data_IF_951525999121
#
_entry.id   IF_951525999121
#
_cell.length_a   1.000
_cell.length_b   1.000
_cell.length_c   1.000
_cell.angle_alpha   90.00
_cell.angle_beta   90.00
_cell.angle_gamma   90.00
#
_symmetry.space_group_name_H-M   'P 1'
#
loop_
_entity.id
_entity.type
_entity.pdbx_description
1 polymer ?
#
# COMPACT_ATOMS: atom_id res chain seq x y z
N UNK A 1 -14.05 -18.43 4.17
CA UNK A 1 -12.64 -18.81 4.82
C UNK A 1 -10.99 -18.18 4.25
N UNK A 2 -10.74 -17.55 5.90
CA UNK A 2 -9.71 -17.19 5.37
C UNK A 2 -8.47 -17.92 5.96
N UNK A 3 -8.16 -18.40 4.50
CA UNK A 3 -6.21 -19.48 4.87
C UNK A 3 -4.86 -18.70 4.55
N UNK A 4 -4.53 -18.22 6.38
CA UNK A 4 -3.29 -17.91 6.51
C UNK A 4 -2.18 -18.57 5.70
N UNK A 5 -2.31 -19.91 4.78
CA UNK A 5 -0.96 -20.49 3.98
C UNK A 5 -1.44 -19.84 2.94
N UNK A 6 -2.29 -19.59 2.44
CA UNK A 6 -2.97 -19.45 0.73
C UNK A 6 -2.31 -17.79 0.76
N UNK A 7 -2.80 -16.75 1.85
CA UNK A 7 -2.53 -15.32 1.93
C UNK A 7 -0.73 -15.08 1.78
N UNK A 8 -0.31 -16.07 2.43
CA UNK A 8 1.35 -16.07 2.76
C UNK A 8 2.31 -16.48 1.33
N UNK A 9 1.54 -17.48 0.39
CA UNK A 9 1.96 -17.59 -0.41
C UNK A 9 1.40 -17.05 -1.69
N UNK A 10 0.89 -16.56 -2.02
CA UNK A 10 0.42 -14.98 -2.48
C UNK A 10 1.47 -13.84 -2.20
N UNK A 11 1.55 -13.44 -1.00
CA UNK A 11 2.28 -12.96 -0.50
C UNK A 11 3.59 -12.83 -1.22
N UNK A 12 4.39 -14.29 -0.82
CA UNK A 12 5.45 -14.85 -1.31
C UNK A 12 6.08 -14.21 -2.28
N UNK A 13 5.51 -14.71 -3.71
CA UNK A 13 5.34 -14.91 -4.83
C UNK A 13 5.96 -13.24 -5.21
N UNK A 14 4.53 -12.35 -4.39
CA UNK A 14 4.76 -10.67 -5.02
C UNK A 14 6.28 -10.50 -4.47
N UNK A 15 6.37 -10.77 -3.23
CA UNK A 15 7.77 -10.16 -2.79
C UNK A 15 8.95 -10.57 -3.48
N UNK A 16 8.96 -12.01 -3.62
CA UNK A 16 10.45 -12.62 -4.36
C UNK A 16 10.27 -11.81 -5.36
N UNK A 17 9.23 -11.57 -6.43
CA UNK A 17 9.33 -11.16 -8.14
C UNK A 17 9.50 -9.60 -7.50
N UNK A 18 8.73 -8.70 -6.82
CA UNK A 18 9.42 -7.16 -6.33
C UNK A 18 11.31 -7.66 -6.15
N UNK A 19 11.78 -8.04 -5.17
CA UNK A 19 13.21 -8.40 -4.86
C UNK A 19 13.63 -8.53 -6.10
N UNK A 20 13.20 -9.60 -7.28
CA UNK A 20 14.23 -9.41 -8.16
C UNK A 20 13.82 -8.74 -8.99
N UNK A 21 13.18 -7.85 -9.55
CA UNK A 21 12.52 -6.75 -10.15
C UNK A 21 13.80 -5.62 -9.58
N UNK A 22 13.79 -5.51 -8.16
CA UNK A 22 14.82 -4.64 -7.76
C UNK A 22 16.19 -4.54 -7.83
N UNK A 23 16.36 -5.74 -7.99
CA UNK A 23 18.03 -6.19 -8.57
C UNK A 23 18.32 -5.30 -10.03
N UNK A 24 17.26 -6.00 -10.96
CA UNK A 24 17.16 -5.65 -12.56
C UNK A 24 17.34 -3.91 -12.39
N UNK A 25 16.52 -3.10 -11.64
CA UNK A 25 16.27 -2.26 -11.82
C UNK A 25 17.60 -1.03 -11.34
N UNK A 26 17.83 -1.68 -10.33
CA UNK A 26 19.15 -0.99 -9.53
C UNK A 26 20.45 -1.45 -10.99
N UNK A 27 20.47 -2.56 -11.09
CA UNK A 27 21.51 -2.74 -12.33
C UNK A 27 21.41 -1.65 -13.69
N UNK A 28 20.32 -1.84 -13.77
CA UNK A 28 20.15 -1.04 -15.35
C UNK A 28 20.18 0.48 -15.00
N UNK A 29 19.97 0.82 -14.11
CA UNK A 29 20.60 2.49 -13.57
C UNK A 29 21.91 2.51 -13.54
N UNK A 30 22.48 1.75 -13.00
CA UNK A 30 23.95 1.78 -13.01
C UNK A 30 24.54 1.69 -14.59
N UNK A 31 24.37 0.70 -15.10
CA UNK A 31 24.57 0.26 -16.36
C UNK A 31 24.41 1.54 -17.31
N UNK A 32 23.75 2.22 -17.30
CA UNK A 32 22.95 3.22 -18.68
C UNK A 32 22.87 4.28 -17.91
N UNK A 33 22.72 4.60 -17.05
CA UNK A 33 22.94 6.18 -15.91
C UNK A 33 24.51 6.63 -15.45
N UNK A 34 24.88 5.54 -14.92
CA UNK A 34 26.12 5.93 -14.83
C UNK A 34 27.53 6.41 -15.75
N UNK A 35 28.30 7.30 -15.39
CA UNK A 35 28.92 7.91 -16.20
C UNK A 35 28.20 8.21 -17.64
N UNK A 36 26.91 8.39 -18.08
CA UNK A 36 26.33 8.97 -19.04
C UNK A 36 26.39 10.75 -19.69
N UNK A 37 26.73 11.03 -18.59
CA UNK A 37 26.60 12.82 -18.57
C UNK A 37 25.08 13.41 -18.23
N UNK A 38 24.20 12.70 -18.62
CA UNK A 38 22.90 12.97 -18.81
C UNK A 38 22.14 13.41 -17.46
N UNK A 39 22.05 14.53 -16.81
CA UNK A 39 21.26 14.80 -15.90
C UNK A 39 19.71 14.97 -16.11
N UNK A 40 18.58 14.57 -15.70
CA UNK A 40 17.06 14.74 -15.68
C UNK A 40 17.10 16.05 -15.50
N UNK A 41 16.00 15.95 -16.26
CA UNK A 41 15.31 17.32 -15.65
C UNK A 41 14.67 17.35 -14.64
N UNK A 42 14.30 18.07 -13.83
CA UNK A 42 13.79 18.11 -12.64
C UNK A 42 12.21 18.49 -12.69
N UNK A 43 11.75 18.67 -14.19
CA UNK A 43 10.06 19.29 -14.01
C UNK A 43 9.98 17.56 -15.11
N UNK A 44 8.33 17.29 -14.14
CA UNK A 44 8.12 15.72 -14.68
C UNK A 44 7.71 15.47 -15.61
N UNK A 45 6.68 15.87 -16.57
CA UNK A 45 6.73 15.83 -17.72
C UNK A 45 7.99 15.62 -18.45
N UNK A 46 9.03 16.30 -18.51
CA UNK A 46 10.50 16.20 -19.32
C UNK A 46 11.19 15.02 -18.70
N UNK A 47 10.89 15.25 -17.06
CA UNK A 47 11.55 13.56 -17.00
C UNK A 47 11.41 12.75 -17.16
N UNK A 48 10.15 11.84 -17.34
CA UNK A 48 8.61 11.12 -18.04
C UNK A 48 9.29 10.95 -19.18
N UNK A 49 9.66 11.65 -20.29
CA UNK A 49 9.86 11.94 -21.45
C UNK A 49 11.08 11.50 -21.73
N UNK A 50 12.54 11.98 -21.11
CA UNK A 50 14.31 11.57 -21.02
C UNK A 50 14.28 9.73 -20.62
N UNK A 51 13.32 9.46 -19.48
CA UNK A 51 13.12 7.83 -18.91
C UNK A 51 12.85 7.23 -20.52
N UNK A 52 11.75 7.51 -20.93
CA UNK A 52 11.09 6.86 -22.28
C UNK A 52 12.03 6.78 -23.40
N UNK A 53 12.84 8.37 -24.19
CA UNK A 53 13.83 7.87 -24.35
C UNK A 53 15.12 7.30 -24.03
N UNK A 54 15.66 7.17 -23.16
CA UNK A 54 16.79 6.17 -22.54
C UNK A 54 16.36 4.36 -23.19
N UNK A 55 14.95 3.82 -22.89
CA UNK A 55 14.58 2.86 -23.20
C UNK A 55 14.75 2.68 -24.89
N UNK A 56 14.12 4.06 -25.64
CA UNK A 56 13.86 4.07 -27.02
C UNK A 56 15.56 3.91 -27.83
N UNK A 57 16.49 4.39 -27.31
CA UNK A 57 18.19 4.25 -27.71
C UNK A 57 18.57 3.27 -27.45
N UNK A 58 18.22 2.56 -26.09
CA UNK A 58 18.45 1.07 -26.06
C UNK A 58 18.30 0.00 -26.27
N UNK A 59 16.72 -0.06 -26.64
CA UNK A 59 15.61 -0.77 -27.51
C UNK A 59 15.54 -0.74 -28.68
N UNK A 60 15.23 0.50 -29.21
CA UNK A 60 15.52 0.67 -30.49
C UNK A 60 13.80 1.52 -30.57
N UNK A 61 13.19 1.51 -31.48
CA UNK A 61 12.21 3.05 -32.00
C UNK A 61 10.83 2.20 -31.59
N UNK A 62 10.60 1.07 -31.82
CA UNK A 62 9.28 0.68 -31.17
C UNK A 62 8.90 0.68 -29.70
N UNK A 63 10.18 0.46 -28.77
CA UNK A 63 10.16 0.18 -27.38
C UNK A 63 9.54 1.45 -26.48
N UNK A 64 9.65 2.35 -26.93
CA UNK A 64 8.63 3.76 -26.79
C UNK A 64 7.25 3.46 -26.39
N UNK A 65 6.55 3.02 -27.39
CA UNK A 65 5.26 2.81 -27.05
C UNK A 65 4.80 1.66 -26.02
N UNK A 66 5.92 0.83 -25.82
CA UNK A 66 5.58 -0.37 -24.22
C UNK A 66 5.78 0.09 -23.70
N UNK A 67 6.89 0.84 -23.47
CA UNK A 67 7.31 1.58 -22.09
C UNK A 67 6.55 2.46 -21.55
N UNK A 68 5.88 3.41 -22.43
CA UNK A 68 4.65 4.37 -22.35
C UNK A 68 3.95 3.91 -21.61
N UNK A 69 3.44 2.84 -22.19
CA UNK A 69 2.17 1.98 -22.16
C UNK A 69 1.92 1.25 -20.69
N UNK A 70 3.10 0.34 -20.65
CA UNK A 70 3.70 -0.05 -19.04
C UNK A 70 3.71 1.09 -18.01
N UNK A 71 4.64 2.56 -18.37
CA UNK A 71 4.50 3.10 -17.62
C UNK A 71 2.94 4.17 -16.97
N UNK A 72 2.41 3.87 -17.58
CA UNK A 72 0.89 4.51 -17.42
C UNK A 72 0.06 3.56 -16.79
N UNK A 73 0.00 2.18 -17.33
CA UNK A 73 -1.05 1.06 -16.68
C UNK A 73 -0.46 1.34 -15.25
N UNK A 74 0.81 1.20 -14.77
CA UNK A 74 2.01 0.84 -13.56
C UNK A 74 1.29 2.08 -12.22
N UNK A 75 1.33 3.60 -13.15
CA UNK A 75 0.78 4.45 -12.14
C UNK A 75 -0.55 4.71 -12.21
N UNK A 76 -1.39 4.16 -13.33
CA UNK A 76 -3.13 4.13 -13.33
C UNK A 76 -3.31 3.36 -12.02
N UNK A 77 -2.94 2.22 -12.09
CA UNK A 77 -3.72 1.10 -11.25
C UNK A 77 -2.87 1.75 -9.42
N UNK A 78 -1.89 2.29 -9.30
CA UNK A 78 -1.31 2.53 -8.36
C UNK A 78 -2.33 3.88 -7.73
N UNK A 79 -2.30 4.61 -8.47
CA UNK A 79 -3.65 5.51 -8.22
C UNK A 79 -4.90 5.24 -8.05
N UNK A 80 -5.87 4.38 -8.72
CA UNK A 80 -6.53 3.68 -8.41
C UNK A 80 -6.53 2.91 -6.78
N UNK A 81 -5.53 2.01 -6.60
CA UNK A 81 -5.44 0.98 -5.16
C UNK A 81 -5.58 2.90 -4.18
N UNK A 82 -4.54 3.55 -4.52
CA UNK A 82 -4.92 4.42 -3.25
C UNK A 82 -6.05 5.17 -2.98
N UNK A 83 -6.74 5.90 -3.97
CA UNK A 83 -8.32 6.12 -4.17
C UNK A 83 -9.14 5.22 -3.45
N UNK A 84 -9.12 4.13 -3.53
CA UNK A 84 -9.83 2.88 -2.64
C UNK A 84 -9.15 2.78 -1.40
N UNK A 85 -8.17 2.44 -1.02
CA UNK A 85 -7.60 1.75 -0.11
C UNK A 85 -7.25 2.96 1.41
N UNK A 86 -6.80 4.23 0.81
CA UNK A 86 -6.70 5.24 1.53
C UNK A 86 -7.92 5.79 2.46
N UNK A 87 -9.22 5.87 1.68
CA UNK A 87 -9.97 6.74 2.39
C UNK A 87 -10.95 5.80 3.20
N UNK A 88 -10.65 4.11 2.92
CA UNK A 88 -11.40 3.13 3.67
C UNK A 88 -10.66 2.77 4.89
N UNK A 89 -9.64 2.67 4.90
CA UNK A 89 -8.37 2.56 5.96
C UNK A 89 -8.96 3.72 7.15
N UNK A 90 -8.55 4.65 6.45
CA UNK A 90 -8.71 6.05 7.35
C UNK A 90 -10.28 6.17 7.93
N UNK A 91 -11.37 6.00 7.11
CA UNK A 91 -12.59 6.34 7.81
C UNK A 91 -12.81 5.51 8.86
N UNK A 92 -12.44 4.29 8.69
CA UNK A 92 -12.25 2.50 9.42
C UNK A 92 -11.69 3.31 11.30
N UNK A 93 -9.79 3.62 10.90
CA UNK A 93 -9.29 4.34 11.97
C UNK A 93 -10.56 5.68 12.79
N UNK A 94 -10.77 6.34 12.02
CA UNK A 94 -11.40 7.65 12.37
C UNK A 94 -12.81 7.13 13.15
N UNK A 95 -13.72 6.50 12.68
CA UNK A 95 -14.99 5.58 13.24
C UNK A 95 -14.70 4.92 14.72
N UNK A 96 -13.29 4.17 14.76
CA UNK A 96 -12.90 3.87 16.40
C UNK A 96 -12.17 4.26 16.99
N UNK A 97 -11.75 5.74 16.95
CA UNK A 97 -11.88 6.82 17.20
C UNK A 97 -12.41 7.86 17.82
N UNK A 98 -13.51 8.28 17.37
CA UNK A 98 -14.71 8.79 17.86
C UNK A 98 -15.95 7.60 18.56
N UNK A 99 -15.70 6.39 18.87
CA UNK A 99 -16.33 5.29 19.34
C UNK A 99 -17.40 5.10 18.50
N UNK A 100 -17.38 5.37 17.26
CA UNK A 100 -18.64 5.35 16.74
C UNK A 100 -19.38 4.03 16.10
N UNK A 101 -20.18 3.03 17.31
CA UNK A 101 -21.01 2.49 17.05
C UNK A 101 -22.00 2.28 16.74
N UNK A 102 -22.38 2.24 15.02
CA UNK A 102 -23.53 1.62 14.45
C UNK A 102 -23.63 0.38 15.20
N UNK A 103 -25.19 0.27 15.79
CA UNK A 103 -25.93 -1.11 15.59
C UNK A 103 -26.36 -1.18 14.34
N UNK A 104 -25.83 -2.34 13.57
CA UNK A 104 -26.85 -2.89 12.34
C UNK A 104 -27.60 -3.57 12.83
N UNK A 105 -28.84 -3.20 12.79
CA UNK A 105 -29.97 -3.82 12.90
C UNK A 105 -30.46 -5.03 12.23
N UNK A 106 -29.46 -6.30 12.24
CA UNK A 106 -30.03 -7.55 11.33
C UNK A 106 -31.14 -7.67 10.75
N UNK A 107 -31.70 -7.68 11.97
CA UNK A 107 -33.31 -8.18 11.29
C UNK A 107 -33.76 -6.96 9.75
N UNK A 108 -33.52 -6.09 9.94
CA UNK A 108 -33.81 -5.30 8.05
C UNK A 108 -32.37 -6.16 6.90
N UNK A 109 -31.32 -6.61 7.98
CA UNK A 109 -30.77 -7.03 6.48
C UNK A 109 -31.01 -8.22 6.08
N UNK A 110 -31.93 -9.04 6.94
CA UNK A 110 -32.32 -10.47 6.76
C UNK A 110 -33.52 -10.87 6.46
N UNK A 111 -34.19 -9.64 5.98
CA UNK A 111 -35.67 -9.69 5.26
C UNK A 111 -35.14 -10.27 3.68
N UNK A 112 -34.61 -10.06 2.41
CA UNK A 112 -33.96 -10.40 1.47
C UNK A 112 -33.65 -12.54 1.22
N UNK A 113 -33.10 -12.29 2.63
CA UNK A 113 -32.37 -14.11 2.69
C UNK A 113 -33.30 -14.70 3.75
N UNK A 114 -34.66 -14.49 4.30
CA UNK A 114 -35.43 -15.07 5.10
C UNK A 114 -36.23 -16.07 4.30
N UNK A 115 -36.12 -16.06 2.81
CA UNK A 115 -36.75 -16.84 1.73
C UNK A 115 -35.57 -17.59 1.74
N UNK A 116 -34.50 -17.81 1.56
CA UNK A 116 -33.27 -18.67 1.18
C UNK A 116 -33.14 -19.56 2.77
N UNK A 117 -33.15 -18.68 3.65
CA UNK A 117 -32.87 -19.37 5.13
C UNK A 117 -33.77 -20.40 5.34
N UNK A 118 -35.17 -20.12 4.79
CA UNK A 118 -36.20 -21.07 5.57
C UNK A 118 -36.84 -22.30 4.22
N UNK A 119 -35.52 -22.47 3.40
CA UNK A 119 -35.35 -23.40 2.24
C UNK A 119 -34.52 -24.24 2.94
N UNK A 120 -33.25 -23.08 3.31
CA UNK A 120 -31.81 -24.39 3.90
C UNK A 120 -32.30 -24.82 5.40
N UNK A 121 -32.65 -24.01 6.25
CA UNK A 121 -33.10 -24.75 7.46
C UNK A 121 -33.75 -25.98 7.66
N UNK A 122 -34.59 -26.14 6.38
CA UNK A 122 -34.64 -28.26 6.50
C UNK A 122 -33.96 -29.21 6.41
N UNK A 123 -32.59 -28.78 6.45
CA UNK A 123 -31.33 -29.46 5.76
C UNK A 123 -29.99 -29.74 7.20
N UNK A 124 -30.07 -28.73 8.04
CA UNK A 124 -29.11 -28.48 9.04
C UNK A 124 -29.47 -28.29 10.85
N UNK A 125 -29.00 -28.78 11.73
CA UNK A 125 -29.15 -28.32 13.03
C UNK A 125 -28.11 -27.58 13.26
N UNK A 126 -28.60 -26.51 14.11
CA UNK A 126 -27.58 -26.14 15.46
C UNK A 126 -26.72 -24.71 15.07
N UNK A 127 -27.27 -23.51 15.28
CA UNK A 127 -26.27 -22.38 15.25
C UNK A 127 -26.32 -21.32 16.46
N UNK A 128 -25.94 -21.21 17.66
CA UNK A 128 -26.38 -20.26 18.32
C UNK A 128 -26.03 -18.86 17.67
N UNK A 129 -27.31 -18.23 16.85
CA UNK A 129 -26.54 -16.65 16.53
C UNK A 129 -26.28 -15.82 17.51
N UNK A 130 -24.94 -15.70 17.60
CA UNK A 130 -24.38 -14.45 18.78
C UNK A 130 -24.74 -12.96 18.10
N UNK A 131 -25.18 -11.88 18.42
CA UNK A 131 -25.54 -10.94 18.20
C UNK A 131 -24.00 -10.15 17.82
N UNK A 132 -23.77 -10.38 16.46
CA UNK A 132 -22.29 -10.13 15.35
C UNK A 132 -22.05 -8.52 15.15
N UNK A 133 -21.84 -7.62 16.72
CA UNK A 133 -21.76 -6.42 16.17
C UNK A 133 -21.10 -5.72 15.55
N UNK A 134 -21.26 -5.44 14.31
CA UNK A 134 -20.50 -5.27 13.10
C UNK A 134 -20.67 -4.04 13.48
N UNK A 135 -19.31 -3.24 13.69
CA UNK A 135 -18.71 -1.69 13.96
C UNK A 135 -19.12 -1.29 12.13
N UNK A 136 -19.93 -1.08 11.33
CA UNK A 136 -20.40 -0.21 10.22
C UNK A 136 -19.40 1.14 10.79
N UNK A 137 -18.84 1.17 9.10
CA UNK A 137 -18.35 2.50 8.78
C UNK A 137 -19.32 3.64 8.51
N UNK A 138 -19.70 4.74 8.83
CA UNK A 138 -20.35 5.48 8.54
C UNK A 138 -19.96 6.25 7.07
N UNK A 139 -20.60 5.88 5.84
CA UNK A 139 -20.50 6.70 4.21
C UNK A 139 -19.80 7.72 4.69
N UNK A 140 -20.38 9.17 5.06
CA UNK A 140 -19.25 10.27 5.89
C UNK A 140 -18.30 10.18 5.51
N UNK A 141 -17.43 9.13 6.66
CA UNK A 141 -15.95 9.37 7.07
C UNK A 141 -16.06 9.17 5.56
N UNK A 142 -15.56 7.72 5.32
CA UNK A 142 -15.31 7.84 3.79
C UNK A 142 -15.25 8.50 2.77
N UNK A 143 -16.12 9.36 2.40
CA UNK A 143 -16.55 10.45 1.59
C UNK A 143 -15.70 11.46 2.05
N UNK A 144 -15.46 11.99 3.52
CA UNK A 144 -14.80 12.89 3.91
C UNK A 144 -13.88 12.41 3.59
N UNK A 145 -12.78 11.73 3.85
CA UNK A 145 -11.15 10.87 3.45
C UNK A 145 -10.96 11.28 1.97
N UNK A 146 -12.22 11.00 1.54
CA UNK A 146 -12.07 10.79 -0.33
C UNK A 146 -11.74 12.29 -0.80
N UNK A 147 -12.59 13.24 -0.38
CA UNK A 147 -12.47 14.49 -0.92
C UNK A 147 -11.21 14.84 0.07
N UNK A 148 -10.53 14.45 1.05
CA UNK A 148 -9.23 14.97 1.50
C UNK A 148 -7.82 14.33 0.98
N UNK A 149 -8.44 13.03 0.09
CA UNK A 149 -6.96 12.59 -0.38
C UNK A 149 -7.08 13.51 -2.15
N UNK A 150 -8.52 13.69 -2.82
CA UNK A 150 -8.48 14.76 -3.95
C UNK A 150 -7.81 15.60 -3.57
N UNK A 151 -8.07 16.41 -3.22
CA UNK A 151 -8.08 18.00 -2.44
C UNK A 151 -6.27 17.97 -2.52
N UNK A 152 -5.97 17.07 -1.43
CA UNK A 152 -4.51 16.88 -1.11
C UNK A 152 -4.27 16.98 -2.20
N UNK A 153 -4.11 15.46 -2.67
CA UNK A 153 -3.56 15.55 -4.21
C UNK A 153 -3.25 16.48 -5.01
N UNK A 154 -4.34 17.44 -5.48
CA UNK A 154 -4.41 18.36 -6.23
C UNK A 154 -3.66 19.46 -5.68
N UNK A 155 -3.47 19.49 -4.55
CA UNK A 155 -2.54 20.60 -3.87
C UNK A 155 -1.10 20.66 -3.98
N UNK A 156 -0.81 19.19 -3.32
CA UNK A 156 0.57 18.34 -4.10
C UNK A 156 1.26 18.81 -5.27
N UNK A 157 -0.10 18.40 -6.24
CA UNK A 157 0.57 18.09 -7.60
C UNK A 157 0.77 19.94 -8.39
N UNK A 158 0.25 20.63 -7.28
CA UNK A 158 0.65 22.40 -7.95
C UNK A 158 1.34 22.79 -7.39
N UNK A 159 2.10 22.06 -6.46
CA UNK A 159 3.15 22.53 -5.78
C UNK A 159 4.07 22.25 -6.01
N UNK A 160 4.13 20.93 -6.21
CA UNK A 160 5.65 20.19 -6.67
C UNK A 160 5.86 20.02 -8.56
N UNK A 161 4.55 20.43 -9.02
CA UNK A 161 4.98 20.51 -10.45
C UNK A 161 6.15 20.51 -11.60
N UNK A 162 6.46 21.85 -10.71
CA UNK A 162 7.95 22.09 -11.53
C UNK A 162 8.82 21.74 -11.21
N UNK A 163 9.52 21.19 -9.71
CA UNK A 163 10.29 20.91 -9.47
C UNK A 163 10.17 19.69 -8.57
N UNK A 164 9.93 18.23 -9.36
CA UNK A 164 9.70 16.66 -8.78
C UNK A 164 10.83 16.43 -8.30
N UNK A 165 12.08 16.71 -8.28
CA UNK A 165 13.28 16.08 -7.31
C UNK A 165 12.75 16.96 -6.27
N UNK A 166 12.25 17.49 -5.49
CA UNK A 166 11.91 18.10 -4.41
C UNK A 166 10.55 17.12 -4.02
N UNK A 167 10.04 16.80 -4.97
CA UNK A 167 8.65 16.36 -4.30
C UNK A 167 9.03 14.75 -4.07
N UNK A 168 9.78 14.27 -4.80
CA UNK A 168 10.88 12.60 -4.55
C UNK A 168 11.36 13.16 -3.60
N UNK A 169 12.17 14.04 -3.21
CA UNK A 169 12.72 13.99 -1.72
C UNK A 169 12.00 14.14 -0.41
N UNK A 170 11.01 14.81 -0.20
CA UNK A 170 9.68 14.96 0.73
C UNK A 170 9.00 13.91 0.76
N UNK A 171 8.66 13.15 0.05
CA UNK A 171 7.94 11.77 -0.72
C UNK A 171 9.18 10.42 0.24
N UNK A 172 9.90 10.71 -0.22
CA UNK A 172 11.16 9.45 0.35
C UNK A 172 11.71 9.93 1.76
N UNK A 173 11.68 11.24 2.29
CA UNK A 173 12.00 11.68 3.67
C UNK A 173 10.58 11.20 4.78
N UNK A 174 9.48 11.48 4.23
CA UNK A 174 8.50 10.70 4.98
C UNK A 174 8.27 9.61 4.91
N UNK A 175 8.49 8.65 4.19
CA UNK A 175 8.68 7.18 3.91
C UNK A 175 9.46 6.57 4.95
N UNK A 176 11.12 7.19 4.89
CA UNK A 176 11.87 6.36 5.87
C UNK A 176 11.65 6.96 6.85
N UNK A 177 10.91 8.63 7.34
CA UNK A 177 10.54 8.41 8.93
C UNK A 177 9.31 7.83 9.20
N UNK A 178 8.49 7.49 8.41
CA UNK A 178 6.94 6.78 8.87
C UNK A 178 7.79 5.10 9.09
N UNK A 179 8.30 4.49 8.23
CA UNK A 179 8.74 2.91 8.02
C UNK A 179 9.06 2.37 9.33
N UNK A 180 9.81 3.04 10.07
CA UNK A 180 10.36 1.88 11.42
C UNK A 180 9.27 1.81 12.40
N UNK A 181 8.23 3.22 11.92
CA UNK A 181 6.76 3.01 13.22
C UNK A 181 5.64 1.93 12.42
N UNK A 182 6.13 1.64 11.49
CA UNK A 182 4.43 1.07 10.60
C UNK A 182 5.16 -0.47 11.06
N UNK A 183 6.57 -0.13 11.02
CA UNK A 183 7.25 -2.17 11.32
C UNK A 183 7.22 -2.64 12.43
N UNK A 184 7.43 -1.36 13.30
CA UNK A 184 6.86 -2.00 15.11
C UNK A 184 5.59 -2.16 15.14
N UNK A 185 4.75 -1.14 14.51
CA UNK A 185 2.80 -1.26 15.02
C UNK A 185 2.33 -2.54 14.44
N UNK A 186 3.21 -3.19 13.34
CA UNK A 186 3.14 -4.34 12.32
C UNK A 186 4.29 -5.65 13.47
N UNK A 187 4.73 -5.52 13.89
CA UNK A 187 5.06 -6.47 14.90
C UNK A 187 4.49 -6.56 16.40
N UNK A 188 4.16 -5.59 16.44
CA UNK A 188 3.20 -6.23 17.75
C UNK A 188 1.59 -6.39 17.45
N UNK A 189 1.27 -5.81 16.58
CA UNK A 189 -0.01 -6.33 15.92
C UNK A 189 0.22 -8.35 15.59
N UNK A 190 0.85 -8.79 14.88
CA UNK A 190 1.16 -9.99 14.83
C UNK A 190 1.60 -10.33 16.27
N UNK A 191 2.41 -10.14 17.51
CA UNK A 191 2.88 -10.72 18.37
C UNK A 191 1.58 -10.80 18.94
N UNK A 192 1.18 -9.77 19.56
CA UNK A 192 0.25 -9.23 20.35
C UNK A 192 -1.62 -10.45 20.03
N UNK A 193 -1.91 -9.98 18.91
CA UNK A 193 -3.25 -10.29 18.56
C UNK A 193 -3.75 -11.90 17.97
N UNK A 194 -2.46 -12.24 17.42
CA UNK A 194 -2.35 -13.17 16.56
C UNK A 194 -2.07 -14.81 17.74
N UNK A 195 -3.08 -16.08 17.50
CA UNK A 195 -2.95 -17.24 18.27
C UNK A 195 -1.69 -17.41 17.97
N UNK A 196 -1.38 -18.03 19.19
CA UNK A 196 0.43 -18.45 19.65
C UNK A 196 1.00 -19.91 18.74
N UNK A 197 -0.82 -20.44 18.05
CA UNK A 197 -0.29 -21.15 16.47
C UNK A 197 0.33 -21.03 15.66
N UNK A 198 -0.39 -19.48 15.05
CA UNK A 198 -0.11 -19.12 13.94
C UNK A 198 1.03 -17.99 14.17
N UNK A 199 1.72 -17.69 15.08
CA UNK A 199 2.69 -16.61 15.39
C UNK A 199 4.06 -17.03 14.39
N UNK A 200 4.77 -16.01 14.14
CA UNK A 200 6.33 -16.51 13.17
C UNK A 200 6.83 -17.22 14.03
N UNK A 201 8.17 -17.77 13.42
CA UNK A 201 8.86 -18.42 14.11
C UNK A 201 10.18 -17.84 14.68
N UNK A 202 10.67 -18.91 15.39
CA UNK A 202 12.20 -17.61 16.12
C UNK A 202 12.78 -17.03 15.06
N UNK A 203 13.37 -17.42 14.22
CA UNK A 203 14.31 -17.18 13.12
C UNK A 203 13.37 -15.69 12.90
N UNK A 204 11.85 -15.46 12.00
CA UNK A 204 11.65 -14.70 11.72
C UNK A 204 11.36 -13.48 12.65
N UNK A 205 11.27 -13.42 14.15
CA UNK A 205 11.33 -12.64 15.07
C UNK A 205 12.32 -12.03 14.57
N UNK A 206 13.68 -12.37 15.02
CA UNK A 206 15.01 -12.18 15.00
C UNK A 206 15.34 -11.28 14.36
N UNK A 207 15.23 -11.70 12.64
CA UNK A 207 15.14 -11.33 11.24
C UNK A 207 14.37 -10.16 11.38
N UNK A 208 12.83 -10.03 12.01
CA UNK A 208 11.96 -8.89 12.12
C UNK A 208 12.86 -7.61 13.11
N UNK A 209 12.97 -8.14 14.26
CA UNK A 209 14.10 -7.47 14.92
C UNK A 209 15.47 -6.32 14.24
N UNK A 210 16.11 -7.06 13.24
CA UNK A 210 17.46 -6.63 12.28
C UNK A 210 16.72 -5.99 11.68
N UNK A 211 15.85 -5.83 11.09
CA UNK A 211 15.23 -5.31 10.17
C UNK A 211 14.32 -4.23 10.88
N UNK A 212 13.85 -3.96 11.83
CA UNK A 212 13.24 -2.50 12.66
C UNK A 212 14.68 -1.39 12.74
N UNK A 213 15.52 -2.49 13.55
CA UNK A 213 16.84 -1.69 13.96
C UNK A 213 17.31 -1.11 12.31
N UNK A 214 17.68 -1.60 11.28
CA UNK A 214 18.14 -1.63 9.98
C UNK A 214 17.55 -0.13 9.61
N UNK A 215 15.80 -0.14 10.22
CA UNK A 215 15.12 1.06 9.69
C UNK A 215 15.50 2.07 10.42
N UNK A 216 15.63 2.09 11.54
CA UNK A 216 16.19 2.43 12.59
C UNK A 216 17.57 3.49 12.39
N UNK A 217 18.53 2.80 11.96
CA UNK A 217 20.26 3.15 11.86
C UNK A 217 19.95 3.99 10.09
N UNK A 218 19.26 3.70 9.47
CA UNK A 218 19.19 3.89 7.83
C UNK A 218 18.62 5.26 8.09
N UNK A 219 17.59 5.58 8.59
CA UNK A 219 16.70 6.61 8.91
C UNK A 219 17.42 8.17 9.70
N UNK A 220 18.26 7.66 10.36
CA UNK A 220 19.19 8.23 11.06
C UNK A 220 20.58 8.74 10.09
N UNK A 221 21.04 7.83 9.32
CA UNK A 221 22.07 8.33 8.90
C UNK A 221 21.39 9.56 7.51
N UNK A 222 19.71 8.97 7.00
CA UNK A 222 19.47 9.65 5.78
C UNK A 222 19.44 10.91 6.52
N UNK A 223 18.56 11.33 7.12
CA UNK A 223 18.60 12.64 8.17
C UNK A 223 19.79 13.16 7.99
N UNK A 224 20.96 12.59 8.70
CA UNK A 224 22.21 12.94 8.63
C UNK A 224 22.58 13.45 7.08
N UNK A 225 22.14 12.53 6.28
CA UNK A 225 23.08 13.02 5.20
C UNK A 225 22.13 14.36 4.26
N UNK A 226 21.10 14.45 4.94
CA UNK A 226 19.97 16.15 4.57
C UNK A 226 20.54 16.99 5.04
N UNK A 227 21.47 17.40 6.25
CA UNK A 227 21.98 18.47 6.80
C UNK A 227 23.40 18.68 6.49
#
# INVERSE_FOLDING_TARGET
DFNLKKSLFDFNVGYIGTTILAFFFVALGALVLYNSGTEFSPKGAVFAKELIDLYVVTLGSGAGFFVGMAAFITMFSTTITCLDALPRSMARAHSLLVNTTSELNLEKAKEPTKIIDGILDTIDHNDDSAKQRIIETPRKYYLGWLLVLVLGSLVILNLFLTNMASFLMVATTLSFLTAPFFAIANYILVMRYLPKSKQPSKGIKILSWFGITYLFVFCGIYLWSLL
#
